data_IF_433919792849
#
_entry.id   IF_433919792849
#
_cell.length_a   1.000
_cell.length_b   1.000
_cell.length_c   1.000
_cell.angle_alpha   90.00
_cell.angle_beta   90.00
_cell.angle_gamma   90.00
#
_symmetry.space_group_name_H-M   'P 1'
#
loop_
_entity.id
_entity.type
_entity.pdbx_description
1 polymer ?
#
# COMPACT_ATOMS: atom_id res chain seq x y z
N UNK A 1 -12.48 12.07 17.29
CA UNK A 1 -11.24 12.17 16.97
C UNK A 1 -10.63 10.88 16.00
N UNK A 2 -9.57 11.07 14.84
CA UNK A 2 -8.90 10.66 14.48
C UNK A 2 -8.95 8.61 14.12
N UNK A 3 -9.25 8.77 12.78
CA UNK A 3 -9.75 7.24 12.18
C UNK A 3 -7.94 6.65 12.50
N UNK A 4 -7.97 5.13 13.39
CA UNK A 4 -6.95 4.52 13.17
C UNK A 4 -6.70 3.81 12.37
N UNK A 5 -5.88 3.76 11.13
CA UNK A 5 -5.61 3.08 10.05
C UNK A 5 -3.95 3.42 9.88
N UNK A 6 -3.64 3.16 8.75
CA UNK A 6 -2.00 3.13 8.36
C UNK A 6 -2.34 4.13 6.62
N UNK A 7 -0.93 4.45 7.15
CA UNK A 7 -0.80 5.12 5.39
C UNK A 7 0.10 4.03 4.08
N UNK A 8 -0.95 4.17 3.15
CA UNK A 8 -0.49 3.56 1.80
C UNK A 8 0.49 4.70 0.97
N UNK A 9 1.00 3.96 0.44
CA UNK A 9 2.15 5.17 -0.83
C UNK A 9 1.31 5.41 -1.95
N UNK A 10 0.02 6.19 -1.34
CA UNK A 10 -0.72 6.86 -2.75
C UNK A 10 -1.30 8.44 -2.31
N UNK A 11 -1.12 9.34 -2.94
CA UNK A 11 -1.96 10.87 -3.15
C UNK A 11 -2.83 11.21 -3.89
N UNK A 12 -3.61 11.96 -3.90
CA UNK A 12 -4.20 12.88 -4.60
C UNK A 12 -3.54 13.63 -5.41
N UNK A 13 -4.50 13.71 -6.41
CA UNK A 13 -3.38 14.71 -7.53
C UNK A 13 -4.22 15.43 -7.97
N UNK A 14 -5.70 16.02 -7.11
CA UNK A 14 -6.49 16.97 -7.66
C UNK A 14 -7.36 16.44 -8.53
N UNK A 15 -7.43 15.44 -8.90
CA UNK A 15 -8.86 14.32 -9.93
C UNK A 15 -8.90 12.86 -9.58
N UNK A 16 -8.59 12.20 -8.87
CA UNK A 16 -8.30 10.66 -8.10
C UNK A 16 -6.33 10.93 -7.53
N UNK A 17 -6.63 9.19 -6.92
CA UNK A 17 -5.26 8.86 -6.28
C UNK A 17 -4.36 8.19 -7.17
N UNK A 18 -3.26 8.34 -6.67
CA UNK A 18 -2.28 7.82 -7.35
C UNK A 18 -0.88 6.83 -6.79
N UNK A 19 -0.61 5.76 -7.40
CA UNK A 19 -0.07 5.00 -6.23
C UNK A 19 1.29 5.40 -6.49
N UNK A 20 2.27 6.00 -5.51
CA UNK A 20 3.57 6.91 -6.26
C UNK A 20 4.63 5.65 -6.16
N UNK A 21 4.64 4.56 -5.73
CA UNK A 21 5.88 3.74 -6.51
C UNK A 21 5.63 3.50 -8.11
N UNK A 22 4.59 3.20 -8.90
CA UNK A 22 4.45 3.28 -10.21
C UNK A 22 3.74 3.68 -10.60
N UNK A 23 3.07 4.70 -10.26
CA UNK A 23 2.36 5.71 -10.68
C UNK A 23 0.85 5.24 -11.17
N UNK A 24 0.33 3.72 -11.14
CA UNK A 24 -1.06 3.11 -11.20
C UNK A 24 -2.07 3.98 -10.63
N UNK A 25 -3.24 4.15 -11.18
CA UNK A 25 -4.46 5.05 -10.59
C UNK A 25 -5.13 4.25 -9.53
N UNK A 26 -5.58 4.72 -8.67
CA UNK A 26 -6.45 4.31 -8.10
C UNK A 26 -7.74 4.80 -8.25
N UNK A 27 -8.66 4.42 -9.04
CA UNK A 27 -9.90 5.10 -9.33
C UNK A 27 -10.59 5.28 -8.26
N UNK A 28 -11.66 6.82 -8.52
CA UNK A 28 -12.41 6.57 -7.80
C UNK A 28 -14.14 6.08 -7.65
N UNK A 29 -14.42 5.26 -8.55
CA UNK A 29 -15.24 4.05 -8.66
C UNK A 29 -15.04 2.68 -8.14
N UNK A 30 -13.46 2.83 -7.47
CA UNK A 30 -12.98 2.01 -7.08
C UNK A 30 -13.86 0.79 -5.70
N UNK A 31 -14.11 -0.08 -6.11
CA UNK A 31 -14.50 -0.85 -5.04
C UNK A 31 -14.02 -0.96 -3.55
N UNK A 32 -12.64 -0.99 -3.43
CA UNK A 32 -11.82 -0.82 -2.38
C UNK A 32 -11.98 0.11 -1.93
N UNK A 33 -12.94 1.10 -2.21
CA UNK A 33 -13.56 2.13 -1.31
C UNK A 33 -14.08 1.91 0.01
N UNK A 34 -14.04 2.34 1.38
CA UNK A 34 -14.84 2.86 2.11
C UNK A 34 -15.62 3.05 1.88
N UNK A 35 -17.28 2.99 1.91
CA UNK A 35 -18.46 3.38 1.72
C UNK A 35 -18.82 4.70 2.06
N UNK A 36 -19.01 5.39 1.45
CA UNK A 36 -19.11 7.06 1.42
C UNK A 36 -17.51 7.45 0.98
N UNK A 37 -16.42 6.99 0.68
CA UNK A 37 -15.04 7.29 -0.36
C UNK A 37 -14.87 6.93 -1.46
N UNK A 38 -14.26 7.92 -2.52
CA UNK A 38 -13.16 9.32 -1.45
C UNK A 38 -14.18 10.39 -1.51
N UNK A 39 -15.40 10.53 -1.52
CA UNK A 39 -16.39 11.59 -2.00
C UNK A 39 -15.88 12.98 -2.17
N UNK A 40 -15.22 13.02 -3.58
CA UNK A 40 -14.27 13.92 -3.85
C UNK A 40 -12.93 14.55 -3.52
N UNK A 41 -12.45 13.62 -2.01
CA UNK A 41 -11.43 13.83 -1.17
C UNK A 41 -10.11 13.95 -2.25
N UNK A 42 -10.00 14.12 -3.26
CA UNK A 42 -8.80 14.03 -3.83
C UNK A 42 -7.72 14.97 -4.31
N UNK A 43 -7.63 15.72 -3.43
CA UNK A 43 -6.75 17.15 -3.77
C UNK A 43 -5.49 16.70 -3.69
N UNK A 44 -4.51 17.30 -3.67
CA UNK A 44 -2.80 17.08 -3.16
C UNK A 44 -2.66 17.35 -2.23
N UNK A 45 -3.16 17.70 -1.42
CA UNK A 45 -3.01 17.20 0.37
C UNK A 45 -3.81 16.25 0.94
N UNK A 46 -4.25 15.69 0.30
CA UNK A 46 -5.09 13.68 0.84
C UNK A 46 -4.08 12.96 0.74
N UNK A 47 -4.23 12.10 1.13
CA UNK A 47 -3.31 10.24 1.42
C UNK A 47 -3.89 9.57 1.79
N UNK A 48 -4.19 8.29 0.87
CA UNK A 48 -4.60 7.22 0.78
C UNK A 48 -4.14 6.34 2.26
N UNK A 49 -5.61 6.56 3.12
CA UNK A 49 -5.56 5.38 4.28
C UNK A 49 -6.20 4.16 4.13
N UNK A 50 -5.50 3.16 5.27
CA UNK A 50 -5.56 2.05 4.86
C UNK A 50 -6.76 1.80 6.37
N UNK A 51 -7.70 1.05 6.77
CA UNK A 51 -8.61 0.78 7.84
C UNK A 51 -7.78 -0.34 8.27
N UNK A 52 -8.10 -0.37 9.81
CA UNK A 52 -7.30 -1.90 10.44
C UNK A 52 -7.96 -2.40 11.75
N UNK A 53 -9.39 -1.64 11.68
CA UNK A 53 -10.45 -1.98 12.66
C UNK A 53 -11.11 -3.19 12.26
N UNK A 54 -11.46 -4.08 13.28
CA UNK A 54 -12.07 -5.34 13.20
C UNK A 54 -13.62 -4.97 12.79
N UNK A 55 -14.17 -3.80 13.58
CA UNK A 55 -15.86 -3.93 13.16
C UNK A 55 -15.95 -3.35 11.74
N UNK A 56 -14.77 -2.18 11.28
CA UNK A 56 -15.33 -2.05 10.00
C UNK A 56 -14.80 -2.95 8.80
N UNK A 57 -13.47 -3.90 8.90
CA UNK A 57 -13.64 -4.93 8.13
C UNK A 57 -15.12 -5.64 7.85
N UNK A 58 -15.54 -5.94 9.53
CA UNK A 58 -16.77 -7.29 9.38
C UNK A 58 -17.75 -6.79 8.81
N UNK A 59 -18.25 -5.35 8.47
CA UNK A 59 -19.46 -4.40 8.01
C UNK A 59 -19.17 -4.39 6.41
N UNK A 60 -17.49 -3.86 5.98
CA UNK A 60 -17.52 -3.34 4.63
C UNK A 60 -16.29 -4.37 4.69
N UNK A 61 -16.54 -5.70 4.10
CA UNK A 61 -14.97 -6.46 3.88
C UNK A 61 -14.72 -6.15 2.50
N UNK A 62 -13.37 -6.02 2.61
CA UNK A 62 -12.88 -5.47 1.51
C UNK A 62 -12.45 -4.63 0.79
N UNK A 63 -13.14 -3.53 1.71
CA UNK A 63 -13.40 -2.07 1.03
C UNK A 63 -12.75 -1.09 2.62
N UNK A 64 -10.92 -1.67 2.02
CA UNK A 64 -10.26 -1.03 3.24
C UNK A 64 -9.53 0.46 3.33
N UNK A 65 -10.09 1.36 2.10
CA UNK A 65 -9.36 2.32 1.53
C UNK A 65 -10.48 3.09 1.81
N UNK A 66 -9.53 4.92 2.54
CA UNK A 66 -10.22 6.08 3.15
C UNK A 66 -9.08 7.49 2.43
N UNK A 67 -9.92 8.54 2.52
CA UNK A 67 -8.78 9.53 2.39
C UNK A 67 -8.86 10.87 3.56
N UNK A 68 -7.76 10.63 3.78
CA UNK A 68 -7.34 12.14 5.35
C UNK A 68 -5.99 13.32 4.55
N UNK A 69 -6.34 14.03 5.25
CA UNK A 69 -5.20 14.91 5.13
C UNK A 69 -3.87 14.39 5.24
N UNK A 70 -3.24 15.04 4.22
CA UNK A 70 -1.42 14.07 4.78
C UNK A 70 -1.19 14.84 5.89
N UNK A 71 -1.55 15.77 6.65
CA UNK A 71 -1.39 16.23 7.88
C UNK A 71 -1.34 14.95 8.72
N UNK A 72 -2.27 14.20 8.91
CA UNK A 72 -2.33 13.68 10.22
C UNK A 72 -1.53 12.81 10.26
N UNK A 73 -1.87 12.46 11.54
CA UNK A 73 -0.79 11.52 12.33
C UNK A 73 -0.63 9.49 11.89
N UNK A 74 -0.39 8.84 10.97
CA UNK A 74 -0.71 7.31 11.10
C UNK A 74 0.62 7.26 10.82
N UNK A 75 0.58 5.86 11.02
CA UNK A 75 1.71 4.89 11.06
C UNK A 75 1.72 4.82 9.65
N UNK A 76 3.11 4.76 8.49
CA UNK A 76 2.98 3.61 7.50
C UNK A 76 3.12 2.90 7.08
N UNK A 77 2.40 1.99 6.44
CA UNK A 77 3.12 0.28 6.22
C UNK A 77 4.07 0.31 4.46
N UNK A 78 4.72 -0.27 4.89
CA UNK A 78 6.28 -0.11 3.79
C UNK A 78 6.04 -1.68 3.12
N UNK A 79 6.03 -1.51 1.71
CA UNK A 79 6.36 -2.55 0.87
C UNK A 79 8.20 -2.77 0.86
N UNK A 80 8.04 -3.66 1.28
CA UNK A 80 9.91 -4.59 0.50
C UNK A 80 9.64 -5.23 -0.41
N UNK A 81 10.28 -4.76 -1.29
CA UNK A 81 10.85 -5.98 -2.76
C UNK A 81 11.97 -6.67 -2.14
N UNK A 82 11.33 -8.00 -2.59
CA UNK A 82 12.29 -9.09 -2.01
C UNK A 82 13.07 -9.36 -3.39
N UNK A 83 13.73 -8.86 -3.60
CA UNK A 83 14.92 -9.33 -4.52
C UNK A 83 15.28 -11.09 -3.88
N UNK A 84 14.70 -11.31 -4.75
CA UNK A 84 15.58 -13.50 -4.19
C UNK A 84 16.87 -12.76 -4.23
N UNK A 85 17.59 -13.20 -3.00
CA UNK A 85 19.31 -13.31 -2.97
C UNK A 85 19.65 -14.31 -4.49
N UNK A 86 20.66 -13.87 -5.29
CA UNK A 86 21.01 -15.06 -6.13
C UNK A 86 21.52 -16.23 -5.03
N UNK A 87 21.45 -17.35 -5.42
CA UNK A 87 21.54 -18.46 -4.89
C UNK A 87 23.28 -18.60 -5.06
N UNK A 88 23.31 -18.48 -3.60
CA UNK A 88 25.59 -19.06 -3.64
C UNK A 88 25.27 -20.02 -4.44
N UNK A 89 26.38 -19.73 -5.71
CA UNK A 89 26.69 -21.05 -6.30
C UNK A 89 27.62 -21.85 -5.69
N UNK A 90 26.87 -22.97 -5.41
CA UNK A 90 27.27 -24.23 -4.34
C UNK A 90 28.86 -24.61 -5.21
N UNK A 91 30.26 -24.35 -4.77
CA UNK A 91 31.45 -24.88 -5.35
C UNK A 91 31.48 -26.17 -5.49
N UNK A 92 31.50 -27.15 -6.46
CA UNK A 92 31.51 -28.74 -6.14
C UNK A 92 33.17 -28.52 -6.34
N UNK A 93 33.62 -28.97 -5.41
CA UNK A 93 35.03 -29.64 -5.56
C UNK A 93 35.33 -30.35 -6.41
N UNK A 94 36.08 -30.28 -7.74
CA UNK A 94 36.24 -31.77 -8.41
C UNK A 94 37.25 -32.08 -7.96
N UNK A 95 37.21 -33.39 -7.51
CA UNK A 95 38.62 -34.41 -6.78
C UNK A 95 38.77 -34.57 -8.29
N UNK A 96 40.09 -34.24 -8.73
CA UNK A 96 40.62 -34.85 -10.10
C UNK A 96 41.27 -36.47 -9.34
N UNK A 97 41.98 -37.14 -10.31
CA UNK A 97 42.38 -37.98 -9.51
C UNK A 97 43.95 -38.30 -9.67
N UNK A 98 44.34 -39.17 -8.66
CA UNK A 98 45.58 -39.45 -8.41
C UNK A 98 46.18 -40.58 -9.68
N UNK A 99 47.52 -40.23 -9.83
CA UNK A 99 48.57 -40.79 -10.44
C UNK A 99 49.28 -42.21 -10.06
#
# INVERSE_FOLDING_TARGET
>A
GSGTGVWMDARGDGSKFVWQRDGTVLSNTSPLWFPGWPAGQVSTGRCLGMLIFKNDWKNHPGRPFTSDPCSHYYKTLCEASSTASPATPTVTPSSQPDV
#
